data_IF_222013885928
#
_entry.id   IF_222013885928
#
_cell.length_a   1.000
_cell.length_b   1.000
_cell.length_c   1.000
_cell.angle_alpha   90.00
_cell.angle_beta   90.00
_cell.angle_gamma   90.00
#
_symmetry.space_group_name_H-M   'P 1'
#
loop_
_entity.id
_entity.type
_entity.pdbx_description
1 polymer ?
#
# COMPACT_ATOMS: atom_id res chain seq x y z
N UNK A 1 49.56 23.44 -65.45
CA UNK A 1 48.89 22.69 -66.25
C UNK A 1 48.02 23.09 -64.81
N UNK A 2 46.17 23.31 -65.43
CA UNK A 2 45.04 22.92 -64.76
C UNK A 2 44.34 23.56 -63.47
N UNK A 3 43.67 24.42 -63.54
CA UNK A 3 43.20 25.42 -62.99
C UNK A 3 41.70 24.33 -62.41
N UNK A 4 41.02 24.56 -61.26
CA UNK A 4 39.54 24.91 -60.96
C UNK A 4 39.03 24.77 -59.33
N UNK A 5 38.34 26.25 -59.33
CA UNK A 5 37.64 26.65 -57.93
C UNK A 5 36.54 25.55 -57.95
N UNK A 6 36.27 24.88 -56.70
CA UNK A 6 34.62 24.74 -56.58
C UNK A 6 34.63 24.90 -54.82
N UNK A 7 33.92 26.24 -54.77
CA UNK A 7 32.82 26.56 -53.25
C UNK A 7 32.48 25.23 -53.05
N UNK A 8 32.05 24.67 -51.27
CA UNK A 8 31.90 23.69 -51.02
C UNK A 8 30.69 24.05 -49.16
N UNK A 9 29.99 24.58 -49.43
CA UNK A 9 28.89 24.94 -48.47
C UNK A 9 29.48 23.76 -46.93
N UNK A 10 29.37 24.81 -45.58
CA UNK A 10 29.15 24.36 -44.07
C UNK A 10 28.18 23.65 -44.04
N UNK A 11 27.85 22.20 -43.48
CA UNK A 11 26.91 21.44 -42.75
C UNK A 11 26.59 22.14 -41.17
N UNK A 12 25.41 22.75 -41.10
CA UNK A 12 25.06 23.53 -39.74
C UNK A 12 25.39 22.50 -38.53
N UNK A 13 25.40 22.23 -37.60
CA UNK A 13 25.49 21.20 -36.73
C UNK A 13 23.69 21.23 -35.57
N UNK A 14 23.21 20.59 -35.39
CA UNK A 14 22.19 20.28 -34.62
C UNK A 14 21.97 20.76 -33.12
N UNK A 15 21.63 21.91 -33.42
CA UNK A 15 20.88 22.36 -32.03
C UNK A 15 20.36 21.23 -30.95
N UNK A 16 20.72 20.61 -29.87
CA UNK A 16 20.23 20.18 -28.39
C UNK A 16 19.46 20.89 -27.69
N UNK A 17 18.77 21.05 -27.53
CA UNK A 17 17.93 21.46 -26.42
C UNK A 17 17.63 20.50 -25.76
N UNK A 18 17.70 20.93 -24.33
CA UNK A 18 17.53 20.51 -23.19
C UNK A 18 16.10 19.95 -22.78
N UNK A 19 15.48 18.66 -22.73
CA UNK A 19 13.88 18.53 -22.12
C UNK A 19 13.98 18.88 -20.29
N UNK A 20 13.12 19.34 -20.01
CA UNK A 20 13.08 19.71 -18.75
C UNK A 20 12.50 18.58 -18.30
N UNK A 21 13.06 18.23 -16.60
CA UNK A 21 12.33 17.03 -15.94
C UNK A 21 10.85 17.47 -15.57
N UNK A 22 10.12 16.04 -16.01
CA UNK A 22 8.40 16.23 -15.71
C UNK A 22 8.44 16.24 -13.90
N UNK A 23 8.13 17.20 -13.52
CA UNK A 23 7.97 17.03 -12.19
C UNK A 23 6.55 18.17 -11.87
N UNK A 24 5.74 17.99 -11.49
CA UNK A 24 4.61 18.97 -10.83
C UNK A 24 3.50 19.18 -11.92
N UNK A 25 2.40 18.20 -12.45
CA UNK A 25 1.05 18.56 -12.66
C UNK A 25 0.45 17.33 -12.41
N UNK A 26 0.01 18.28 -11.03
CA UNK A 26 -1.23 17.77 -9.65
C UNK A 26 -2.16 18.63 -9.50
N UNK A 27 -2.49 19.49 -10.08
CA UNK A 27 -3.29 20.76 -9.61
C UNK A 27 -4.01 21.62 -10.70
N UNK A 28 -4.23 21.06 -11.79
CA UNK A 28 -5.25 21.65 -12.33
C UNK A 28 -6.70 20.84 -12.66
N UNK A 29 -7.78 21.41 -12.77
CA UNK A 29 -9.37 21.32 -12.42
C UNK A 29 -9.31 21.32 -13.95
N UNK A 30 -9.83 19.81 -14.54
CA UNK A 30 -10.25 19.99 -15.87
C UNK A 30 -11.87 19.84 -16.04
N UNK A 31 -12.42 21.75 -15.98
CA UNK A 31 -13.94 21.41 -16.33
C UNK A 31 -13.70 21.36 -17.98
N UNK A 32 -14.09 20.13 -18.88
CA UNK A 32 -15.02 20.54 -20.35
C UNK A 32 -16.10 19.30 -20.24
N UNK A 33 -17.11 20.24 -20.48
CA UNK A 33 -18.68 20.14 -20.70
C UNK A 33 -18.38 19.88 -22.10
N UNK A 34 -19.15 19.01 -22.99
CA UNK A 34 -19.21 18.62 -24.30
C UNK A 34 -20.88 17.51 -24.50
N UNK A 35 -21.35 18.90 -24.61
CA UNK A 35 -23.25 17.98 -25.36
C UNK A 35 -22.67 17.58 -26.61
N UNK A 36 -23.03 15.94 -26.53
CA UNK A 36 -23.74 15.98 -28.21
C UNK A 36 -24.69 14.78 -28.34
N UNK A 37 -25.75 15.93 -28.15
CA UNK A 37 -27.00 15.41 -28.78
C UNK A 37 -26.90 14.73 -29.78
N UNK A 38 -27.38 13.38 -29.93
CA UNK A 38 -27.69 12.59 -31.26
C UNK A 38 -29.69 11.73 -31.33
N UNK A 39 -30.34 12.90 -31.70
CA UNK A 39 -31.66 12.50 -31.82
C UNK A 39 -31.54 11.25 -33.09
N UNK A 40 -31.92 10.04 -32.51
CA UNK A 40 -32.49 9.51 -34.27
C UNK A 40 -34.24 8.66 -33.55
N UNK A 41 -34.24 8.71 -34.76
CA UNK A 41 -35.96 8.41 -34.79
C UNK A 41 -36.62 7.25 -34.52
N UNK A 42 -37.90 6.88 -34.09
CA UNK A 42 -38.34 5.69 -34.32
C UNK A 42 -38.46 4.97 -35.02
N UNK A 43 -37.85 3.49 -35.10
CA UNK A 43 -39.18 2.17 -35.53
C UNK A 43 -39.47 1.17 -34.65
N UNK A 44 -41.24 1.69 -34.50
CA UNK A 44 -42.04 0.13 -34.11
C UNK A 44 -41.96 -0.73 -34.77
N UNK A 45 -41.97 -1.80 -33.71
CA UNK A 45 -42.14 -3.10 -34.11
C UNK A 45 -42.54 -3.87 -32.96
N UNK A 46 -44.13 -4.19 -33.14
CA UNK A 46 -44.67 -5.12 -32.14
C UNK A 46 -43.88 -6.44 -32.38
N UNK A 47 -43.36 -7.42 -31.57
CA UNK A 47 -43.45 -8.89 -31.68
C UNK A 47 -43.39 -9.50 -30.16
N UNK A 48 -44.72 -10.34 -29.97
CA UNK A 48 -44.74 -10.93 -28.60
C UNK A 48 -43.58 -11.53 -27.98
N UNK A 49 -44.11 -11.52 -26.28
CA UNK A 49 -43.23 -11.90 -25.59
C UNK A 49 -44.03 -12.86 -24.82
N UNK A 50 -43.80 -14.33 -24.40
CA UNK A 50 -44.34 -15.38 -23.69
C UNK A 50 -44.32 -15.11 -22.44
N UNK A 51 -45.15 -15.52 -21.79
CA UNK A 51 -45.70 -15.69 -19.76
C UNK A 51 -44.16 -15.46 -19.11
N UNK A 52 -44.39 -14.09 -18.47
CA UNK A 52 -43.62 -13.87 -17.25
C UNK A 52 -43.48 -15.06 -16.03
N UNK A 53 -42.45 -15.47 -15.94
CA UNK A 53 -41.94 -15.82 -14.64
C UNK A 53 -41.84 -15.49 -13.99
N UNK A 54 -42.31 -14.90 -12.74
CA UNK A 54 -41.89 -14.44 -11.55
C UNK A 54 -40.75 -14.75 -11.28
N UNK A 55 -39.97 -14.22 -11.58
CA UNK A 55 -38.44 -14.21 -10.34
C UNK A 55 -38.59 -13.57 -9.44
N UNK A 56 -38.87 -14.59 -8.01
CA UNK A 56 -39.20 -13.98 -6.55
C UNK A 56 -38.07 -13.27 -6.28
N UNK A 57 -38.59 -12.13 -6.00
CA UNK A 57 -37.55 -11.12 -5.26
C UNK A 57 -36.92 -11.58 -3.96
N UNK A 58 -35.53 -12.07 -4.00
CA UNK A 58 -35.15 -12.06 -3.11
C UNK A 58 -34.75 -10.99 -2.29
N UNK A 59 -35.63 -11.01 -0.92
CA UNK A 59 -35.53 -9.90 -0.10
C UNK A 59 -33.97 -9.99 0.39
N UNK A 60 -33.32 -9.15 -0.11
CA UNK A 60 -31.78 -8.49 0.72
C UNK A 60 -31.80 -8.19 1.50
N UNK A 61 -30.88 -8.80 2.76
CA UNK A 61 -30.59 -8.61 3.90
C UNK A 61 -30.43 -7.03 4.36
N UNK A 62 -30.95 -5.92 5.28
CA UNK A 62 -31.07 -5.01 5.17
C UNK A 62 -29.13 -4.44 5.82
N UNK A 63 -28.30 -3.51 5.27
CA UNK A 63 -27.11 -3.23 5.21
C UNK A 63 -26.51 -2.89 6.60
N UNK A 64 -25.54 -3.34 7.09
CA UNK A 64 -25.26 -3.09 8.39
C UNK A 64 -24.36 -1.48 8.30
N UNK A 65 -24.93 -1.01 9.12
CA UNK A 65 -24.36 0.89 9.21
C UNK A 65 -23.58 1.05 10.05
N UNK A 66 -22.83 1.46 9.70
CA UNK A 66 -20.78 1.51 10.92
C UNK A 66 -21.59 2.92 11.20
N UNK A 67 -21.16 2.50 12.82
CA UNK A 67 -21.63 3.98 13.45
C UNK A 67 -20.20 4.90 13.60
N UNK A 68 -20.47 6.22 14.91
CA UNK A 68 -19.42 7.02 14.54
C UNK A 68 -18.06 6.56 15.01
N UNK A 69 -17.64 5.93 15.95
CA UNK A 69 -17.11 5.44 16.51
C UNK A 69 -16.10 4.01 15.47
N UNK A 70 -16.71 3.01 14.85
CA UNK A 70 -16.16 2.37 13.74
C UNK A 70 -16.00 3.32 12.64
N UNK A 71 -16.65 4.21 12.35
CA UNK A 71 -16.07 5.17 11.04
C UNK A 71 -14.33 5.39 11.60
N UNK A 72 -14.44 6.09 12.71
CA UNK A 72 -12.94 6.95 13.46
C UNK A 72 -12.23 5.69 13.42
N UNK A 73 -12.58 4.37 13.91
CA UNK A 73 -11.72 3.30 14.06
C UNK A 73 -11.24 2.92 12.67
N UNK A 74 -12.00 2.98 11.24
CA UNK A 74 -11.28 2.74 10.23
C UNK A 74 -10.41 3.74 9.52
N UNK A 75 -10.90 4.53 9.95
CA UNK A 75 -10.10 6.04 9.29
C UNK A 75 -8.33 5.92 9.69
N UNK A 76 -8.23 5.36 11.49
CA UNK A 76 -7.36 5.52 12.04
C UNK A 76 -6.06 4.31 11.48
N UNK A 77 -6.94 2.99 11.04
CA UNK A 77 -6.88 1.87 10.93
C UNK A 77 -5.84 2.34 9.29
N UNK A 78 -6.66 2.80 8.42
CA UNK A 78 -6.36 3.13 7.06
C UNK A 78 -5.27 3.78 6.97
N UNK A 79 -4.86 4.69 8.09
CA UNK A 79 -3.37 6.04 8.16
C UNK A 79 -2.77 4.90 8.49
N UNK A 80 -2.70 4.60 9.43
CA UNK A 80 -1.67 3.88 10.46
C UNK A 80 -1.02 2.48 9.65
N UNK A 81 -2.27 1.69 8.66
CA UNK A 81 -1.36 1.23 8.18
C UNK A 81 -0.95 1.58 6.65
N UNK A 82 -1.07 2.63 5.85
CA UNK A 82 -0.80 2.83 4.98
C UNK A 82 0.86 3.49 5.41
N UNK A 83 1.06 4.36 7.14
CA UNK A 83 2.49 4.44 7.13
C UNK A 83 3.23 3.42 7.45
N UNK A 84 2.45 2.18 7.98
CA UNK A 84 3.05 0.84 8.18
C UNK A 84 3.82 0.41 7.02
N UNK A 85 3.30 0.10 5.96
CA UNK A 85 3.75 -0.38 4.66
C UNK A 85 4.77 0.82 4.04
N UNK A 86 4.59 2.01 3.88
CA UNK A 86 5.76 2.82 3.78
C UNK A 86 6.94 2.60 4.49
N UNK A 87 6.72 2.34 5.94
CA UNK A 87 7.97 2.46 6.62
C UNK A 87 9.12 0.69 6.66
N UNK A 88 8.21 -0.08 6.02
CA UNK A 88 8.64 -1.23 5.69
C UNK A 88 9.28 -1.40 4.64
N UNK A 89 8.39 -1.29 3.58
CA UNK A 89 8.82 -0.01 1.89
C UNK A 89 10.17 0.47 2.51
N UNK A 90 11.16 1.20 3.51
CA UNK A 90 12.01 1.88 3.03
C UNK A 90 12.93 1.18 4.11
N UNK A 91 12.52 0.02 4.79
CA UNK A 91 13.07 -0.09 5.96
C UNK A 91 13.88 -1.23 5.31
N UNK A 92 12.93 -2.06 4.37
CA UNK A 92 13.63 -3.53 3.20
C UNK A 92 15.13 -2.37 1.91
N UNK A 93 14.28 -1.14 1.34
CA UNK A 93 14.78 -0.97 0.99
C UNK A 93 16.52 0.09 1.21
N UNK A 94 16.44 0.34 2.66
CA UNK A 94 17.98 0.97 2.95
C UNK A 94 18.38 -0.91 3.64
N UNK A 95 17.96 -1.37 4.00
CA UNK A 95 18.26 -3.42 4.26
C UNK A 95 19.18 -3.54 3.00
N UNK A 96 18.19 -3.64 2.39
CA UNK A 96 19.15 -4.56 1.14
C UNK A 96 20.27 -4.62 0.42
N UNK A 97 21.08 -3.45 0.55
CA UNK A 97 22.40 -2.85 -0.55
C UNK A 97 23.22 -3.50 0.57
N UNK A 98 22.90 -3.45 1.87
CA UNK A 98 24.15 -4.25 3.17
C UNK A 98 23.63 -5.66 3.21
N UNK A 99 22.53 -5.96 2.80
CA UNK A 99 22.16 -7.44 3.00
C UNK A 99 23.26 -8.61 2.12
N UNK A 100 22.52 -7.76 0.72
CA UNK A 100 22.80 -9.01 -0.67
C UNK A 100 24.27 -8.70 -0.83
N UNK A 101 24.98 -7.53 -0.59
CA UNK A 101 26.35 -7.14 -0.49
C UNK A 101 27.27 -8.85 0.51
N UNK A 102 26.85 -8.89 1.29
CA UNK A 102 27.76 -10.16 2.50
C UNK A 102 26.84 -11.16 2.24
N UNK A 103 25.43 -11.01 1.93
CA UNK A 103 24.76 -12.74 1.68
C UNK A 103 24.21 -12.59 0.32
N UNK A 104 24.95 -12.59 -1.39
CA UNK A 104 23.98 -12.49 -2.53
C UNK A 104 23.04 -13.50 -2.48
N UNK A 105 22.81 -14.74 -1.76
CA UNK A 105 22.14 -15.96 -2.51
C UNK A 105 20.69 -14.89 -1.37
N UNK A 106 20.61 -13.97 -0.91
CA UNK A 106 19.50 -13.69 -0.10
C UNK A 106 18.70 -12.43 -1.31
N UNK A 107 19.07 -11.92 -2.54
CA UNK A 107 18.70 -11.22 -2.86
C UNK A 107 17.16 -11.26 -3.19
N UNK A 108 17.17 -12.70 -3.99
CA UNK A 108 15.65 -12.85 -3.91
C UNK A 108 14.68 -13.06 -3.17
N UNK A 109 15.18 -13.49 -1.80
CA UNK A 109 14.22 -13.08 -0.70
C UNK A 109 14.10 -11.67 -0.11
N UNK A 110 14.73 -10.95 -0.39
CA UNK A 110 14.71 -9.60 -0.12
C UNK A 110 14.32 -8.59 -1.02
N UNK A 111 13.88 -8.68 -2.75
CA UNK A 111 13.33 -8.74 -3.39
C UNK A 111 11.71 -9.17 -3.15
N UNK A 112 11.18 -10.07 -2.98
CA UNK A 112 9.89 -10.86 -2.45
C UNK A 112 9.73 -10.11 -1.35
N UNK A 113 9.75 -9.59 -0.07
CA UNK A 113 9.24 -8.96 0.98
C UNK A 113 8.95 -7.97 0.24
N UNK A 114 10.44 -7.07 -0.43
CA UNK A 114 9.87 -5.23 -0.75
C UNK A 114 8.81 -5.10 -1.66
N UNK A 115 9.19 -6.24 -2.71
CA UNK A 115 7.63 -6.54 -3.71
C UNK A 115 6.46 -6.52 -3.10
N UNK A 116 6.23 -6.88 -1.84
CA UNK A 116 5.17 -7.69 -1.15
C UNK A 116 4.74 -6.03 -0.67
N UNK A 117 5.61 -5.26 0.18
CA UNK A 117 4.97 -4.25 1.16
C UNK A 117 5.10 -3.16 0.11
N UNK A 118 5.69 -3.08 -0.79
CA UNK A 118 5.34 -1.79 -2.31
C UNK A 118 3.84 -2.47 -2.66
N UNK A 119 3.30 -3.20 -3.14
CA UNK A 119 2.05 -3.51 -3.19
C UNK A 119 1.20 -3.29 -2.18
N UNK A 120 1.25 -4.00 -1.17
CA UNK A 120 0.25 -3.24 0.35
C UNK A 120 0.46 -1.92 0.09
N UNK A 121 1.57 -1.17 0.11
CA UNK A 121 1.73 0.30 0.15
C UNK A 121 0.84 1.04 -0.99
N UNK A 122 1.09 0.30 -2.38
CA UNK A 122 -0.06 0.80 -2.97
C UNK A 122 -1.49 0.64 -2.89
N UNK A 123 -1.61 -0.22 -2.09
CA UNK A 123 -3.28 -1.03 -2.44
C UNK A 123 -3.51 0.06 -0.80
N UNK A 124 -2.69 0.77 0.45
CA UNK A 124 -3.25 1.38 1.16
C UNK A 124 -3.53 3.05 0.51
N UNK A 125 -2.18 3.24 -0.19
CA UNK A 125 -2.67 4.49 -0.76
C UNK A 125 -3.74 4.43 -1.49
N UNK A 126 -4.28 4.07 -2.37
CA UNK A 126 -5.73 3.76 -2.96
C UNK A 126 -6.61 3.64 -1.62
N UNK A 127 -7.32 2.97 -0.95
CA UNK A 127 -7.87 3.15 0.11
C UNK A 127 -7.64 4.32 0.86
N UNK A 128 -6.65 4.63 1.21
CA UNK A 128 -6.64 6.14 2.01
C UNK A 128 -7.55 7.30 0.97
N UNK A 129 -7.02 7.12 0.07
CA UNK A 129 -7.44 7.88 -1.36
C UNK A 129 -9.25 8.00 -1.65
N UNK A 130 -9.64 6.80 -1.55
CA UNK A 130 -10.95 5.79 -1.80
C UNK A 130 -11.74 6.67 -1.01
N UNK A 131 -11.63 6.23 0.22
CA UNK A 131 -12.09 6.98 1.50
C UNK A 131 -11.59 8.49 1.96
N UNK A 132 -10.99 9.27 1.61
CA UNK A 132 -10.31 10.71 1.53
C UNK A 132 -9.86 10.77 3.47
N UNK A 133 -9.11 9.56 3.68
CA UNK A 133 -8.19 9.46 5.41
C UNK A 133 -7.12 10.00 4.62
N UNK A 134 -6.73 11.28 5.79
CA UNK A 134 -5.52 11.94 6.07
C UNK A 134 -4.27 10.96 6.13
N UNK A 135 -3.76 11.16 5.40
CA UNK A 135 -2.13 10.71 6.06
C UNK A 135 -1.90 10.95 7.60
N UNK A 136 -0.69 10.28 8.13
CA UNK A 136 -0.42 11.00 9.31
C UNK A 136 0.31 12.20 8.89
N UNK A 137 0.41 12.82 9.77
CA UNK A 137 1.26 14.06 9.91
C UNK A 137 2.67 13.96 10.27
N UNK A 138 2.84 12.63 10.84
CA UNK A 138 4.14 12.26 11.03
C UNK A 138 4.98 11.63 10.08
N UNK A 139 4.81 11.58 8.34
CA UNK A 139 4.80 10.95 7.79
C UNK A 139 6.66 11.02 7.01
N UNK A 140 7.13 12.52 6.96
CA UNK A 140 8.04 12.78 7.17
C UNK A 140 9.13 12.20 7.96
N UNK A 141 8.76 12.16 9.33
CA UNK A 141 9.42 12.03 10.42
C UNK A 141 9.41 10.32 10.66
N UNK A 142 8.95 9.48 10.30
CA UNK A 142 8.49 7.77 9.93
C UNK A 142 9.51 8.05 8.69
N UNK A 143 9.46 8.45 7.44
CA UNK A 143 10.37 7.99 6.00
C UNK A 143 12.09 7.94 6.92
N UNK A 144 12.55 9.22 7.85
CA UNK A 144 13.75 9.45 8.03
C UNK A 144 13.82 8.27 8.97
N UNK A 145 12.80 7.71 9.72
CA UNK A 145 13.06 6.90 11.19
C UNK A 145 13.57 5.71 9.93
N UNK A 146 12.73 5.49 9.68
CA UNK A 146 12.40 3.86 8.75
C UNK A 146 13.64 3.32 8.17
N UNK A 147 14.14 4.68 7.41
CA UNK A 147 15.48 4.45 6.60
C UNK A 147 16.42 4.36 7.32
N UNK A 148 16.59 4.84 8.59
CA UNK A 148 17.88 5.03 9.58
C UNK A 148 17.76 3.85 10.53
N UNK A 149 16.33 3.32 10.84
CA UNK A 149 16.75 2.04 10.92
C UNK A 149 16.65 0.61 9.92
N UNK A 150 16.43 0.46 8.87
CA UNK A 150 16.91 -0.30 8.09
C UNK A 150 18.08 -0.07 7.44
N UNK A 151 19.10 1.08 7.51
CA UNK A 151 20.48 1.80 6.73
C UNK A 151 21.06 0.83 8.02
N UNK A 152 20.78 0.91 9.54
CA UNK A 152 21.94 0.23 10.56
C UNK A 152 21.49 -0.65 10.98
N UNK A 153 20.93 -1.07 11.12
CA UNK A 153 20.59 -2.57 10.70
C UNK A 153 21.11 -3.45 9.73
N UNK A 154 21.16 -3.18 8.96
CA UNK A 154 21.94 -3.77 7.04
C UNK A 154 22.93 -3.59 7.34
N UNK A 155 23.52 -2.74 8.29
CA UNK A 155 24.94 -2.29 8.62
C UNK A 155 25.27 -2.98 9.62
N UNK A 156 24.91 -3.26 10.60
CA UNK A 156 25.29 -4.04 11.90
C UNK A 156 24.95 -5.81 11.19
N UNK A 157 24.86 -5.90 10.14
CA UNK A 157 25.13 -7.69 9.39
C UNK A 157 23.30 -8.42 9.18
N UNK A 158 23.50 -9.30 8.91
CA UNK A 158 22.02 -9.87 8.32
C UNK A 158 21.17 -10.09 9.24
N UNK A 159 21.79 -10.77 10.64
CA UNK A 159 21.09 -11.54 11.80
C UNK A 159 20.66 -10.06 12.73
N UNK A 160 20.86 -9.14 12.29
CA UNK A 160 20.56 -7.45 12.64
C UNK A 160 19.42 -6.94 11.97
N UNK A 161 19.50 -7.39 10.83
CA UNK A 161 18.53 -6.83 9.39
C UNK A 161 17.22 -7.91 9.63
N UNK A 162 17.40 -8.96 9.95
CA UNK A 162 16.42 -10.17 10.20
C UNK A 162 15.94 -9.71 11.56
N UNK A 163 16.18 -9.40 12.90
CA UNK A 163 15.84 -9.16 13.84
C UNK A 163 14.79 -7.88 13.84
N UNK A 164 15.52 -6.87 12.75
CA UNK A 164 14.28 -6.04 12.78
C UNK A 164 13.65 -5.86 11.65
N UNK A 165 13.37 -7.03 10.93
CA UNK A 165 12.07 -7.62 10.44
C UNK A 165 11.46 -8.06 11.15
N UNK A 166 11.69 -9.11 12.13
CA UNK A 166 10.99 -9.70 13.20
C UNK A 166 10.25 -9.13 14.06
N UNK A 167 10.96 -7.91 14.44
CA UNK A 167 10.76 -6.81 15.40
C UNK A 167 8.95 -6.23 14.87
N UNK A 168 9.62 -5.47 13.62
CA UNK A 168 8.74 -5.14 12.95
C UNK A 168 7.14 -5.93 12.28
N UNK A 169 7.39 -6.65 11.66
CA UNK A 169 6.36 -7.46 11.25
C UNK A 169 5.79 -8.33 12.62
N UNK A 170 5.94 -8.35 13.57
CA UNK A 170 5.11 -8.81 14.75
C UNK A 170 4.47 -7.66 15.21
N UNK A 171 4.83 -6.67 14.91
CA UNK A 171 3.68 -5.37 15.59
C UNK A 171 2.65 -4.75 14.61
N UNK A 172 3.41 -5.34 13.56
CA UNK A 172 2.29 -4.56 11.95
C UNK A 172 1.26 -5.70 12.26
N UNK A 173 1.58 -6.97 12.01
CA UNK A 173 0.94 -8.19 12.27
C UNK A 173 0.02 -8.54 13.25
N UNK A 174 0.29 -7.66 14.59
CA UNK A 174 -0.61 -7.49 15.55
C UNK A 174 -0.93 -6.41 15.58
N UNK A 175 -1.53 -5.49 14.76
CA UNK A 175 -2.09 -4.66 14.56
C UNK A 175 -3.44 -4.75 13.49
N UNK A 176 -2.97 -5.56 12.33
CA UNK A 176 -4.09 -6.34 11.56
C UNK A 176 -4.72 -7.36 12.05
N UNK A 177 -4.36 -8.26 13.06
CA UNK A 177 -5.34 -8.79 14.21
C UNK A 177 -5.98 -8.28 14.76
N UNK A 178 -5.75 -7.11 15.62
CA UNK A 178 -6.98 -6.19 16.27
C UNK A 178 -7.85 -5.26 15.29
N UNK A 179 -7.21 -5.31 13.79
CA UNK A 179 -8.56 -4.87 12.75
C UNK A 179 -9.07 -5.73 12.56
N UNK A 180 -8.62 -6.94 12.21
CA UNK A 180 -9.80 -8.19 11.76
C UNK A 180 -10.63 -9.03 12.42
N UNK A 181 -10.53 -8.32 13.71
CA UNK A 181 -10.86 -8.78 15.28
C UNK A 181 -12.16 -8.02 15.62
N UNK A 182 -11.81 -6.49 15.35
CA UNK A 182 -13.04 -5.46 15.40
C UNK A 182 -13.61 -5.69 14.37
N UNK A 183 -13.49 -5.79 13.46
CA UNK A 183 -14.37 -5.75 11.77
C UNK A 183 -15.60 -7.07 11.93
N UNK A 184 -14.47 -8.35 12.76
CA UNK A 184 -15.46 -9.38 13.06
C UNK A 184 -16.36 -9.74 13.93
N UNK A 185 -16.05 -8.44 15.05
CA UNK A 185 -16.97 -8.25 16.18
C UNK A 185 -18.13 -7.54 15.30
N UNK A 186 -18.28 -6.28 14.23
CA UNK A 186 -18.81 -5.82 13.83
C UNK A 186 -19.96 -6.63 12.73
N UNK A 187 -19.30 -7.67 12.31
CA UNK A 187 -20.35 -8.63 11.14
C UNK A 187 -20.83 -9.76 11.85
N UNK A 188 -20.29 -10.10 12.87
CA UNK A 188 -21.18 -10.65 14.21
C UNK A 188 -22.24 -9.71 14.52
N UNK A 189 -22.30 -9.05 15.05
CA UNK A 189 -23.08 -8.37 15.60
C UNK A 189 -23.95 -7.51 14.28
N UNK A 190 -23.65 -7.27 13.29
CA UNK A 190 -25.12 -7.38 12.04
C UNK A 190 -25.42 -8.87 11.60
N UNK A 191 -25.32 -10.00 11.58
CA UNK A 191 -25.46 -11.53 11.42
C UNK A 191 -26.77 -11.38 12.69
N UNK A 192 -26.11 -11.19 13.85
CA UNK A 192 -27.10 -11.03 15.10
C UNK A 192 -28.09 -10.09 15.16
N UNK A 193 -28.56 -8.73 14.37
CA UNK A 193 -29.68 -8.08 14.04
C UNK A 193 -30.38 -8.55 12.45
N UNK A 194 -29.73 -9.31 11.49
CA UNK A 194 -30.05 -9.85 10.99
C UNK A 194 -30.13 -9.10 9.50
N UNK A 195 -28.55 -8.54 9.65
CA UNK A 195 -28.00 -7.35 8.86
C UNK A 195 -27.20 -8.09 8.07
N UNK A 196 -26.68 -7.76 7.20
CA UNK A 196 -25.16 -7.71 6.17
C UNK A 196 -24.16 -6.91 6.29
N UNK A 197 -23.21 -7.54 6.48
CA UNK A 197 -22.02 -6.06 6.30
C UNK A 197 -21.97 -5.63 4.81
N UNK A 198 -21.54 -4.80 4.37
CA UNK A 198 -21.24 -3.92 2.81
C UNK A 198 -20.16 -4.59 2.17
N UNK A 199 -20.37 -5.04 1.05
CA UNK A 199 -19.69 -5.66 0.11
C UNK A 199 -17.83 -5.01 0.10
N UNK A 200 -18.16 -3.97 0.72
CA UNK A 200 -16.22 -3.21 0.51
C UNK A 200 -15.96 -3.41 2.07
N UNK A 201 -17.14 -3.16 2.68
CA UNK A 201 -16.34 -3.55 4.21
C UNK A 201 -15.39 -5.17 4.58
N UNK A 202 -16.50 -6.07 3.36
CA UNK A 202 -15.73 -7.56 3.37
C UNK A 202 -14.44 -7.35 2.91
N UNK A 203 -14.73 -7.05 1.59
CA UNK A 203 -13.35 -6.89 1.08
C UNK A 203 -12.19 -5.93 1.93
N UNK A 204 -12.17 -5.08 2.07
CA UNK A 204 -11.48 -4.40 3.49
C UNK A 204 -10.62 -5.74 4.21
N UNK A 205 -12.01 -6.55 5.01
CA UNK A 205 -11.61 -7.30 6.03
C UNK A 205 -10.49 -8.85 5.01
N UNK A 206 -11.38 -8.90 3.76
CA UNK A 206 -10.59 -9.72 3.32
C UNK A 206 -9.12 -9.40 3.23
N UNK A 207 -8.47 -7.90 2.53
CA UNK A 207 -7.62 -7.53 2.06
C UNK A 207 -6.54 -7.29 3.00
N UNK A 208 -7.02 -6.99 4.91
CA UNK A 208 -6.29 -6.73 5.79
C UNK A 208 -6.15 -8.56 6.21
N UNK A 209 -6.90 -9.47 6.46
CA UNK A 209 -6.60 -10.64 6.40
C UNK A 209 -5.34 -11.20 5.10
N UNK A 210 -5.07 -10.94 4.35
CA UNK A 210 -4.37 -11.37 3.06
C UNK A 210 -3.29 -10.30 3.80
N UNK A 211 -3.04 -9.32 4.02
CA UNK A 211 -1.81 -8.56 4.54
C UNK A 211 -0.95 -9.05 5.31
N UNK A 212 -1.74 -8.96 6.37
CA UNK A 212 -1.29 -9.73 7.66
C UNK A 212 -0.69 -11.51 7.63
N UNK A 213 -1.49 -12.15 6.95
CA UNK A 213 -0.80 -13.50 6.41
C UNK A 213 0.50 -13.38 5.95
N UNK A 214 0.91 -12.29 4.85
CA UNK A 214 1.73 -12.45 4.22
C UNK A 214 2.53 -10.97 4.90
N UNK A 215 2.68 -10.41 6.17
CA UNK A 215 3.49 -9.72 7.44
C UNK A 215 4.23 -11.19 7.82
N UNK A 216 3.14 -12.58 8.76
CA UNK A 216 3.84 -13.15 9.06
C UNK A 216 4.28 -14.23 8.62
N UNK A 217 4.28 -14.23 6.95
CA UNK A 217 5.44 -15.08 6.68
C UNK A 217 6.77 -14.23 6.26
N UNK A 218 7.02 -12.75 6.35
CA UNK A 218 8.17 -11.98 6.54
C UNK A 218 8.68 -12.45 7.50
N UNK A 219 8.04 -12.65 8.87
CA UNK A 219 8.57 -12.67 10.06
C UNK A 219 9.04 -13.76 10.24
N UNK A 220 8.49 -15.01 9.78
CA UNK A 220 9.05 -16.63 9.74
C UNK A 220 10.29 -16.55 8.82
N UNK A 221 10.10 -15.83 7.54
CA UNK A 221 11.36 -15.31 6.28
C UNK A 221 12.66 -15.05 7.81
N UNK A 222 12.33 -14.03 8.44
CA UNK A 222 13.21 -13.40 9.16
C UNK A 222 13.90 -14.61 10.68
N UNK A 223 12.84 -14.75 10.55
CA UNK A 223 13.39 -16.21 11.69
C UNK A 223 14.49 -17.55 10.91
N UNK A 224 13.79 -17.85 9.79
CA UNK A 224 14.61 -18.66 9.69
C UNK A 224 15.79 -18.07 8.53
N UNK A 225 16.51 -16.67 8.86
CA UNK A 225 17.47 -16.51 8.45
C UNK A 225 17.83 -15.59 9.10
N UNK A 226 18.39 -16.39 10.71
CA UNK A 226 18.81 -15.92 12.11
C UNK A 226 18.72 -14.83 12.18
N UNK A 227 17.60 -14.20 12.58
CA UNK A 227 16.91 -12.87 13.14
C UNK A 227 17.49 -13.47 14.91
N UNK A 228 17.34 -14.62 15.32
CA UNK A 228 17.46 -14.77 16.88
C UNK A 228 18.93 -14.91 17.23
N UNK A 229 19.61 -14.70 16.05
CA UNK A 229 21.25 -14.75 16.56
C UNK A 229 21.52 -13.17 16.60
N UNK A 230 20.95 -12.24 16.46
CA UNK A 230 21.72 -11.36 16.73
C UNK A 230 22.36 -10.83 18.10
N UNK A 231 22.51 -10.01 17.93
CA UNK A 231 23.93 -9.56 19.19
C UNK A 231 24.14 -8.17 19.44
N UNK A 232 23.17 -7.79 20.72
CA UNK A 232 22.54 -8.42 21.44
C UNK A 232 20.72 -8.72 21.20
N UNK A 233 20.12 -9.65 21.19
CA UNK A 233 19.00 -9.39 20.09
C UNK A 233 17.84 -9.41 21.13
N UNK A 234 17.81 -9.38 22.28
CA UNK A 234 16.55 -9.12 23.15
C UNK A 234 16.29 -6.92 23.63
N UNK A 235 17.67 -6.93 23.24
CA UNK A 235 17.85 -5.34 23.60
C UNK A 235 17.45 -4.87 22.33
N UNK A 236 17.89 -5.30 20.93
CA UNK A 236 17.66 -4.60 19.97
C UNK A 236 15.90 -4.73 19.50
N UNK A 237 15.42 -5.66 19.44
CA UNK A 237 13.70 -6.52 19.18
C UNK A 237 13.13 -5.17 20.76
N UNK A 238 13.42 -5.56 20.77
CA UNK A 238 12.80 -4.87 22.36
C UNK A 238 12.54 -3.36 22.20
N UNK A 239 13.96 -2.18 21.86
CA UNK A 239 13.78 -0.81 21.02
C UNK A 239 12.83 -1.08 19.97
N UNK A 240 13.37 -1.77 18.62
CA UNK A 240 12.63 -1.00 17.42
C UNK A 240 10.98 -1.63 17.84
N UNK A 241 10.12 -2.90 18.49
CA UNK A 241 8.84 -3.16 19.22
C UNK A 241 8.26 -1.81 19.77
N UNK A 242 9.47 -1.13 21.11
CA UNK A 242 8.37 0.02 21.45
C UNK A 242 8.45 0.95 20.67
N UNK A 243 9.82 1.23 19.82
CA UNK A 243 9.46 1.89 18.41
C UNK A 243 8.27 2.15 17.91
N UNK A 244 8.38 0.80 17.24
CA UNK A 244 6.90 0.70 16.63
C UNK A 244 5.60 0.78 16.84
N UNK A 245 5.40 0.39 18.16
CA UNK A 245 4.11 1.02 19.31
C UNK A 245 3.80 2.25 19.12
N UNK A 246 4.89 2.79 19.97
CA UNK A 246 4.83 4.45 19.62
C UNK A 246 4.70 5.02 18.24
N UNK A 247 5.19 4.76 17.16
CA UNK A 247 4.81 4.78 15.87
C UNK A 247 3.04 4.38 15.58
N UNK A 248 2.99 3.35 15.78
CA UNK A 248 1.64 3.09 15.82
C UNK A 248 0.89 4.13 16.58
N UNK A 249 0.60 4.54 17.93
CA UNK A 249 -0.33 5.10 19.17
C UNK A 249 -0.28 6.38 18.58
N UNK A 250 0.81 7.10 18.08
CA UNK A 250 0.93 8.68 17.29
C UNK A 250 0.15 8.67 16.19
N UNK A 251 0.48 7.48 14.92
CA UNK A 251 -0.21 7.58 13.92
C UNK A 251 -1.55 7.74 13.70
N UNK A 252 -2.56 7.26 15.10
CA UNK A 252 -3.72 6.56 14.95
C UNK A 252 -4.10 8.30 15.87
N UNK A 253 -3.59 8.97 15.74
CA UNK A 253 -4.22 10.45 16.17
C UNK A 253 -3.65 11.42 15.32
N UNK A 254 -2.43 11.91 15.02
CA UNK A 254 -2.03 12.74 13.75
C UNK A 254 -2.31 12.54 12.17
#
# INVERSE_FOLDING_TARGET
MKALSLLRRAPLAPCLRPTPPAVLDFLAPSTLQTCRQYNSTATRQSAANPSVSQQTSGSSKPKYVLNQQQREFLDRALRVNQAGELAATLIYTAQTPQVVRSHPHLRPLMKHMYDQEAGHFDTFNHLIAKHRVRPTAMYPVWEVAATFLGWSTGMMGREAAMACTEAVETEIGSHYNDQVREILSWKAEAESRGEELDEELEEMLATFRRIRDEELEHLDHAVENDAKEARPYDPLVNVIRYGCKAAIKISERV
#
